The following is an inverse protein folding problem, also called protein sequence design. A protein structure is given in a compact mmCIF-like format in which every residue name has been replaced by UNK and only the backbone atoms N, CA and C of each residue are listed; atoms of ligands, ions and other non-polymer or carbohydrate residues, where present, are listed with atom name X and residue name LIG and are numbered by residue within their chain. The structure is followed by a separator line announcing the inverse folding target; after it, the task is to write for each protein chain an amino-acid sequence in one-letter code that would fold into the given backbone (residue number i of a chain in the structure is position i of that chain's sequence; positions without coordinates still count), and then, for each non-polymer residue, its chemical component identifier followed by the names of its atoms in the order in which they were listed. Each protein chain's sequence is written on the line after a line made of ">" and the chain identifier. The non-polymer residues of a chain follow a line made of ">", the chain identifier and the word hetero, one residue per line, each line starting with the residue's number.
data_IF_539210112350
#
_entry.id   IF_539210112350
#
_cell.length_a   1.000
_cell.length_b   1.000
_cell.length_c   1.000
_cell.angle_alpha   90.00
_cell.angle_beta   90.00
_cell.angle_gamma   90.00
#
_symmetry.space_group_name_H-M   'P 1'
#
loop_
_entity.id
_entity.type
_entity.pdbx_description
1 polymer ?
#
# COMPACT_ATOMS: atom_id res chain seq x y z
N UNK A 1 -39.27 2.40 18.08
CA UNK A 1 -38.70 3.55 17.75
C UNK A 1 -38.14 4.35 18.86
N UNK A 2 -36.70 4.38 18.90
CA UNK A 2 -36.16 4.86 19.68
C UNK A 2 -34.75 5.58 18.82
N UNK A 3 -34.57 6.72 18.63
CA UNK A 3 -33.52 7.84 18.02
C UNK A 3 -32.68 8.07 18.98
N UNK A 4 -31.67 8.35 18.54
CA UNK A 4 -30.56 9.21 19.25
C UNK A 4 -29.19 7.96 19.95
N UNK A 5 -28.16 8.70 19.55
CA UNK A 5 -27.16 9.65 19.57
C UNK A 5 -25.94 9.58 18.46
N UNK A 6 -25.74 10.45 17.95
CA UNK A 6 -24.66 10.97 16.58
C UNK A 6 -23.20 11.04 17.79
N UNK A 7 -22.34 10.39 17.28
CA UNK A 7 -21.32 10.54 17.39
C UNK A 7 -20.41 10.30 16.45
N UNK A 8 -19.95 11.69 15.94
CA UNK A 8 -18.93 12.09 14.82
C UNK A 8 -18.10 11.25 14.95
N UNK A 9 -17.12 10.41 15.03
CA UNK A 9 -16.05 9.94 14.86
C UNK A 9 -15.29 10.43 13.14
N UNK A 10 -14.78 11.42 13.32
CA UNK A 10 -13.81 11.49 11.80
C UNK A 10 -12.47 10.01 12.32
N UNK A 11 -13.35 8.60 12.16
CA UNK A 11 -12.50 8.03 11.89
C UNK A 11 -12.11 7.96 10.62
N UNK A 12 -10.73 8.23 10.08
CA UNK A 12 -10.02 7.87 8.90
C UNK A 12 -10.75 6.34 8.67
N UNK A 13 -12.05 6.09 7.16
CA UNK A 13 -12.10 5.17 6.68
C UNK A 13 -10.87 5.07 5.88
N UNK A 14 -9.81 4.83 5.99
CA UNK A 14 -8.89 4.19 5.07
C UNK A 14 -9.77 3.24 5.01
N UNK A 15 -10.62 2.88 3.86
CA UNK A 15 -11.11 1.69 2.98
C UNK A 15 -10.15 0.74 3.00
N UNK A 16 -9.77 -0.75 3.30
CA UNK A 16 -9.30 -1.50 2.80
C UNK A 16 -9.02 -1.33 1.40
N UNK A 17 -8.29 -1.36 0.92
CA UNK A 17 -8.50 -1.22 -0.74
C UNK A 17 -7.22 -1.78 -0.74
N UNK A 18 -7.15 -3.44 -1.01
CA UNK A 18 -6.59 -4.49 -1.25
C UNK A 18 -5.88 -3.79 -2.98
N UNK A 19 -4.49 -3.87 -3.10
CA UNK A 19 -3.88 -3.64 -4.44
C UNK A 19 -4.73 -4.54 -5.34
N UNK A 20 -5.07 -5.69 -4.88
CA UNK A 20 -5.50 -6.64 -6.03
C UNK A 20 -6.68 -6.06 -6.77
N UNK A 21 -7.40 -5.56 -5.97
CA UNK A 21 -8.69 -4.85 -6.68
C UNK A 21 -8.32 -3.77 -7.70
N UNK A 22 -7.37 -3.25 -7.20
CA UNK A 22 -7.13 -1.96 -8.28
C UNK A 22 -5.87 -2.46 -9.69
N UNK A 23 -5.43 -3.38 -9.46
CA UNK A 23 -3.87 -3.80 -10.13
C UNK A 23 -4.15 -5.41 -10.05
N UNK A 24 -4.23 -5.29 -11.69
CA UNK A 24 -3.39 -6.70 -11.95
C UNK A 24 -1.76 -7.09 -12.00
N UNK A 25 -1.47 -8.01 -10.82
CA UNK A 25 0.47 -8.36 -10.84
C UNK A 25 0.82 -8.99 -12.08
N UNK A 26 1.83 -8.16 -13.03
CA UNK A 26 2.41 -9.39 -14.04
C UNK A 26 3.70 -10.06 -13.48
N UNK A 27 4.30 -9.57 -12.87
CA UNK A 27 5.71 -9.80 -12.31
C UNK A 27 6.54 -9.36 -11.39
N UNK A 28 6.94 -10.69 -10.16
CA UNK A 28 8.31 -9.86 -9.36
C UNK A 28 9.31 -9.60 -10.00
N UNK A 29 9.60 -8.38 -10.18
CA UNK A 29 11.11 -7.62 -10.66
C UNK A 29 12.00 -7.37 -9.61
N UNK A 30 11.86 -7.48 -8.42
CA UNK A 30 12.52 -7.85 -7.33
C UNK A 30 12.30 -7.77 -6.44
N UNK A 31 13.02 -8.67 -5.33
CA UNK A 31 13.14 -8.83 -4.11
C UNK A 31 13.96 -8.56 -2.82
N UNK A 32 13.47 -8.08 -2.13
CA UNK A 32 14.54 -6.88 -0.78
C UNK A 32 14.81 -7.89 0.44
N UNK A 33 15.68 -7.34 1.28
CA UNK A 33 14.84 -8.13 2.91
C UNK A 33 13.80 -8.08 3.13
N UNK A 34 13.10 -7.20 3.08
CA UNK A 34 11.62 -6.60 3.68
C UNK A 34 10.52 -6.67 2.71
N UNK A 35 10.60 -7.47 1.66
CA UNK A 35 9.57 -7.19 1.29
C UNK A 35 10.11 -7.53 -0.55
N UNK A 36 8.73 -7.02 -1.52
CA UNK A 36 9.26 -7.90 -2.80
C UNK A 36 9.00 -6.28 -3.69
N UNK A 37 9.40 -6.24 -5.18
CA UNK A 37 8.68 -5.25 -5.75
C UNK A 37 8.14 -5.72 -7.22
N UNK A 38 6.92 -5.34 -7.71
CA UNK A 38 5.94 -6.12 -8.54
C UNK A 38 5.87 -5.14 -9.48
N UNK A 39 5.89 -6.01 -10.71
CA UNK A 39 5.27 -4.77 -12.36
C UNK A 39 3.94 -5.40 -12.33
N UNK A 40 3.14 -3.77 -12.29
CA UNK A 40 1.51 -4.05 -12.01
C UNK A 40 1.22 -3.34 -13.12
N UNK A 41 -0.04 -3.87 -13.57
CA UNK A 41 -1.14 -2.54 -14.11
C UNK A 41 -2.70 -2.78 -13.73
N UNK A 42 -3.16 -1.37 -13.95
CA UNK A 42 -4.22 -0.75 -13.21
C UNK A 42 -5.36 -2.03 -14.14
N UNK A 43 -6.57 -2.54 -13.32
CA UNK A 43 -7.79 -2.87 -13.91
C UNK A 43 -8.48 -2.02 -14.69
N UNK A 44 -8.41 -0.93 -14.03
CA UNK A 44 -9.13 0.22 -14.46
C UNK A 44 -8.93 1.19 -15.28
N UNK A 45 -7.86 1.19 -16.36
CA UNK A 45 -6.83 1.90 -16.96
C UNK A 45 -7.77 2.44 -18.23
N UNK A 46 -8.40 3.40 -18.54
CA UNK A 46 -8.07 4.45 -19.55
C UNK A 46 -6.99 4.52 -20.74
N UNK A 47 -5.93 4.17 -20.54
CA UNK A 47 -4.41 3.62 -20.94
C UNK A 47 -4.21 2.74 -20.83
N UNK A 48 -4.70 2.08 -22.31
CA UNK A 48 -4.69 0.17 -21.92
C UNK A 48 -2.80 -0.51 -21.60
N UNK A 49 -2.13 0.41 -21.97
CA UNK A 49 -0.34 -0.51 -21.82
C UNK A 49 0.07 0.37 -20.63
N UNK A 50 -0.08 1.17 -20.03
CA UNK A 50 0.59 1.80 -18.72
C UNK A 50 1.01 0.51 -17.24
N UNK A 51 2.36 0.73 -17.28
CA UNK A 51 2.78 -0.42 -16.35
C UNK A 51 3.15 0.49 -15.25
N UNK A 52 3.03 -0.14 -14.10
CA UNK A 52 3.57 0.34 -12.61
C UNK A 52 4.57 -0.36 -12.12
N UNK A 53 4.75 0.19 -11.25
CA UNK A 53 5.82 -0.57 -9.99
C UNK A 53 5.22 -0.31 -8.29
N UNK A 54 5.23 -2.10 -8.29
CA UNK A 54 4.31 -1.69 -6.57
C UNK A 54 5.70 -2.43 -5.41
N UNK A 55 6.10 -1.52 -4.59
CA UNK A 55 6.40 -2.52 -3.60
C UNK A 55 5.87 -2.55 -2.26
N UNK A 56 5.41 -3.90 -2.17
CA UNK A 56 5.25 -4.64 -1.11
C UNK A 56 6.43 -4.74 -0.15
N UNK A 57 6.14 -4.22 1.45
CA UNK A 57 6.58 -4.81 2.46
C UNK A 57 5.73 -5.59 3.27
N UNK A 58 7.06 -6.40 3.86
CA UNK A 58 6.21 -8.08 4.37
C UNK A 58 6.92 -7.51 6.19
N UNK A 59 5.87 -6.79 6.87
CA UNK A 59 6.11 -6.23 8.33
C UNK A 59 5.83 -7.32 9.24
N UNK A 60 6.07 -8.38 8.69
CA UNK A 60 5.42 -9.88 9.94
C UNK A 60 7.01 -9.90 10.97
N UNK A 61 7.88 -9.67 10.79
CA UNK A 61 8.92 -9.99 11.96
C UNK A 61 9.19 -8.34 12.67
N UNK A 62 8.91 -8.79 14.44
CA UNK A 62 9.00 -7.39 15.18
C UNK A 62 10.64 -7.95 15.51
N UNK A 63 11.41 -7.12 14.75
CA UNK A 63 12.63 -6.87 15.17
C UNK A 63 12.85 -5.23 15.50
N UNK A 64 14.34 -5.14 16.05
CA UNK A 64 14.66 -3.95 15.74
C UNK A 64 14.70 -3.09 14.00
N UNK A 65 15.50 -4.29 13.56
CA UNK A 65 15.98 -3.92 12.36
C UNK A 65 14.15 -3.70 11.40
N UNK A 66 13.25 -4.17 11.44
CA UNK A 66 12.10 -3.75 10.79
C UNK A 66 11.32 -2.43 11.23
N UNK A 67 12.36 -1.77 12.24
CA UNK A 67 11.65 -0.88 12.88
C UNK A 67 12.34 0.59 11.86
N UNK A 68 13.99 0.31 11.80
CA UNK A 68 14.67 1.33 11.00
C UNK A 68 14.22 1.02 9.77
N UNK A 69 13.84 0.03 9.08
CA UNK A 69 13.55 -0.31 7.75
C UNK A 69 12.15 0.65 7.30
N UNK A 70 11.10 0.60 8.34
CA UNK A 70 9.70 1.34 8.29
C UNK A 70 10.13 2.65 8.37
N UNK A 71 10.84 2.94 9.53
CA UNK A 71 11.18 4.27 9.45
C UNK A 71 11.55 5.14 7.79
N UNK A 72 12.31 4.19 7.24
CA UNK A 72 13.68 4.68 6.10
C UNK A 72 12.05 4.47 4.73
N UNK A 73 11.57 3.32 4.50
CA UNK A 73 10.15 3.22 3.73
C UNK A 73 9.43 4.51 4.03
N UNK A 74 8.91 4.98 5.10
CA UNK A 74 7.95 5.92 5.50
C UNK A 74 8.23 7.51 5.06
N UNK A 75 9.57 7.98 5.11
CA UNK A 75 10.64 8.65 4.90
C UNK A 75 10.48 8.68 3.45
N UNK A 76 10.93 7.92 2.50
CA UNK A 76 10.82 7.39 0.99
C UNK A 76 9.39 7.72 0.43
N UNK A 77 8.31 7.23 1.01
CA UNK A 77 7.45 7.66 0.86
C UNK A 77 6.82 8.97 0.93
N UNK A 78 7.33 9.45 1.95
CA UNK A 78 7.05 11.22 2.29
C UNK A 78 7.63 12.03 0.93
N UNK A 79 9.22 11.49 0.95
CA UNK A 79 10.04 12.18 -0.25
C UNK A 79 9.42 11.89 -1.79
N UNK A 80 8.62 11.04 -1.90
CA UNK A 80 8.24 10.84 -3.39
C UNK A 80 6.97 10.67 -3.69
N UNK A 81 5.99 11.40 -2.63
CA UNK A 81 4.86 12.18 -2.74
C UNK A 81 4.70 13.83 -2.84
N UNK A 82 6.02 14.48 -2.58
CA UNK A 82 5.93 15.83 -2.87
C UNK A 82 6.52 16.17 -4.10
#
# INVERSE_FOLDING_TARGET
>A
MFLRKTTSDTGLHIQDIDAKDKYNFVKEIGKGSYGAVWLVQPLRSKQINKQFVLKRLDLKQQNNALQTELEGAEREAELLSS
#
